data_IF_945919623956
#
_entry.id   IF_945919623956
#
_cell.length_a   1.000
_cell.length_b   1.000
_cell.length_c   1.000
_cell.angle_alpha   90.00
_cell.angle_beta   90.00
_cell.angle_gamma   90.00
#
_symmetry.space_group_name_H-M   'P 1'
#
loop_
_entity.id
_entity.type
_entity.pdbx_description
1 polymer ?
#
# COMPACT_ATOMS: atom_id res chain seq x y z
N UNK A 1 84.93 59.51 47.57
CA UNK A 1 84.03 58.39 47.35
C UNK A 1 84.26 57.12 47.59
N UNK A 2 83.34 56.45 49.16
CA UNK A 2 83.73 55.18 49.34
C UNK A 2 83.22 53.85 48.54
N UNK A 3 83.66 52.96 47.99
CA UNK A 3 83.50 51.59 47.08
C UNK A 3 82.38 50.83 47.70
N UNK A 4 82.05 51.05 48.94
CA UNK A 4 81.19 50.08 49.85
C UNK A 4 79.62 50.84 49.12
N UNK A 5 80.03 51.86 48.96
CA UNK A 5 77.86 52.33 48.94
C UNK A 5 77.64 52.31 46.95
N UNK A 6 79.03 52.20 46.27
CA UNK A 6 79.13 51.81 44.58
C UNK A 6 78.39 50.18 44.27
N UNK A 7 78.65 49.45 45.90
CA UNK A 7 78.39 47.95 45.74
C UNK A 7 77.40 47.81 45.96
N UNK A 8 76.60 48.66 47.24
CA UNK A 8 75.19 48.89 47.62
C UNK A 8 74.81 49.11 46.26
N UNK A 9 75.01 49.92 45.65
CA UNK A 9 73.84 50.80 44.73
C UNK A 9 73.61 49.92 43.70
N UNK A 10 74.74 49.06 43.31
CA UNK A 10 74.61 47.67 42.26
C UNK A 10 73.63 46.81 42.12
N UNK A 11 74.12 46.32 43.75
CA UNK A 11 72.84 45.40 44.08
C UNK A 11 71.39 45.83 44.28
N UNK A 12 71.15 47.00 44.50
CA UNK A 12 69.79 47.19 44.69
C UNK A 12 69.35 47.20 43.46
N UNK A 13 70.13 47.97 42.32
CA UNK A 13 69.83 47.61 40.52
C UNK A 13 69.61 46.12 40.68
N UNK A 14 70.49 45.21 40.44
CA UNK A 14 70.32 43.66 40.47
C UNK A 14 68.93 43.56 40.74
N UNK A 15 68.40 43.82 42.37
CA UNK A 15 67.38 43.23 42.51
C UNK A 15 66.37 43.65 41.83
N UNK A 16 66.25 45.13 41.73
CA UNK A 16 65.37 45.67 40.93
C UNK A 16 65.10 45.12 39.20
N UNK A 17 66.19 44.69 38.83
CA UNK A 17 66.18 44.05 37.37
C UNK A 17 65.56 42.79 37.77
N UNK A 18 66.34 42.02 39.07
CA UNK A 18 65.21 40.31 38.80
C UNK A 18 63.84 40.51 39.34
N UNK A 19 63.51 41.34 40.64
CA UNK A 19 61.71 41.48 40.67
C UNK A 19 61.01 41.93 39.65
N UNK A 20 61.37 42.58 38.57
CA UNK A 20 60.93 43.48 37.02
C UNK A 20 61.15 41.74 36.24
N UNK A 21 61.85 41.41 35.96
CA UNK A 21 61.87 40.09 35.72
C UNK A 21 60.90 38.96 36.06
N UNK A 22 60.65 38.76 37.18
CA UNK A 22 59.93 37.96 38.24
C UNK A 22 58.86 38.29 37.85
N UNK A 23 57.73 39.88 37.86
CA UNK A 23 56.98 39.98 37.84
C UNK A 23 56.38 39.77 36.20
N UNK A 24 57.17 40.23 35.16
CA UNK A 24 56.91 40.34 33.94
C UNK A 24 57.18 38.82 33.40
N UNK A 25 57.46 37.70 34.04
CA UNK A 25 57.61 36.31 34.16
C UNK A 25 55.99 35.83 34.55
N UNK A 26 55.39 36.40 35.90
CA UNK A 26 54.18 36.00 36.43
C UNK A 26 53.14 36.58 35.66
N UNK A 27 53.12 37.86 35.01
CA UNK A 27 52.39 38.59 33.91
C UNK A 27 52.09 37.33 32.85
N UNK A 28 53.16 37.16 32.19
CA UNK A 28 52.88 35.99 31.03
C UNK A 28 52.29 34.77 31.38
N UNK A 29 52.80 34.49 32.38
CA UNK A 29 52.23 33.28 32.93
C UNK A 29 50.91 33.35 33.36
N UNK A 30 50.06 34.36 33.54
CA UNK A 30 48.90 34.74 33.80
C UNK A 30 48.13 34.61 32.63
N UNK A 31 48.47 35.66 31.98
CA UNK A 31 47.97 35.90 30.88
C UNK A 31 48.16 34.75 29.67
N UNK A 32 49.02 33.63 29.46
CA UNK A 32 49.11 32.32 29.24
C UNK A 32 48.15 31.17 29.76
N UNK A 33 47.87 31.44 30.54
CA UNK A 33 46.92 30.88 31.46
C UNK A 33 45.51 30.82 31.28
N UNK A 34 45.12 32.54 31.07
CA UNK A 34 43.75 32.68 30.38
C UNK A 34 43.30 32.67 28.64
N UNK A 35 44.33 32.91 28.50
CA UNK A 35 44.07 32.91 26.79
C UNK A 35 44.33 30.92 26.62
N UNK A 36 44.51 30.74 27.05
CA UNK A 36 44.43 28.83 27.05
C UNK A 36 43.11 28.35 27.41
N UNK A 37 42.77 28.74 28.91
CA UNK A 37 41.58 28.70 28.89
C UNK A 37 40.02 29.38 27.82
N UNK A 38 40.44 30.30 27.47
CA UNK A 38 39.84 30.87 26.83
C UNK A 38 39.46 29.84 25.30
N UNK A 39 40.95 29.95 24.65
CA UNK A 39 40.89 28.89 23.76
C UNK A 39 40.18 27.62 23.81
N UNK A 40 40.51 26.81 24.86
CA UNK A 40 40.04 25.77 24.80
C UNK A 40 38.71 25.57 24.80
N UNK A 41 38.02 26.55 26.23
CA UNK A 41 36.57 26.45 25.89
C UNK A 41 35.87 26.86 24.79
N UNK A 42 36.43 27.96 23.83
CA UNK A 42 36.00 28.41 22.70
C UNK A 42 35.60 26.88 21.59
N UNK A 43 36.87 26.10 21.44
CA UNK A 43 37.25 25.04 21.12
C UNK A 43 36.16 23.43 21.45
N UNK A 44 35.86 24.06 22.37
CA UNK A 44 35.12 22.67 23.35
C UNK A 44 33.53 22.79 23.09
N UNK A 45 32.85 24.25 22.85
CA UNK A 45 31.75 24.51 22.73
C UNK A 45 31.36 24.79 20.99
N UNK A 46 32.17 24.99 20.13
CA UNK A 46 32.75 25.21 18.51
C UNK A 46 31.83 23.11 17.90
N UNK A 47 32.67 22.31 19.35
CA UNK A 47 32.65 20.96 19.02
C UNK A 47 31.40 20.81 19.32
N UNK A 48 31.18 20.72 20.68
CA UNK A 48 29.67 20.55 20.93
C UNK A 48 28.55 20.91 20.21
N UNK A 49 28.80 22.20 20.00
CA UNK A 49 27.37 22.85 18.54
C UNK A 49 27.55 22.01 17.74
N UNK A 50 28.55 21.29 16.95
CA UNK A 50 28.73 20.74 15.92
C UNK A 50 27.75 19.29 16.06
N UNK A 51 28.03 18.60 17.18
CA UNK A 51 28.00 17.73 17.55
C UNK A 51 26.61 17.51 17.70
N UNK A 52 25.59 18.67 18.79
CA UNK A 52 24.58 18.70 18.91
C UNK A 52 23.41 18.97 17.17
N UNK A 53 23.94 19.69 16.78
CA UNK A 53 23.39 19.96 15.54
C UNK A 53 23.25 18.33 14.48
N UNK A 54 24.38 17.66 14.31
CA UNK A 54 23.94 16.06 13.89
C UNK A 54 23.25 15.16 14.54
N UNK A 55 22.95 15.41 15.64
CA UNK A 55 22.37 14.13 16.74
C UNK A 55 20.92 14.88 16.42
N UNK A 56 20.95 16.30 15.93
CA UNK A 56 19.55 16.85 15.91
C UNK A 56 18.65 16.42 14.53
N UNK A 57 19.97 16.24 13.57
CA UNK A 57 19.46 15.60 12.47
C UNK A 57 18.94 14.20 12.26
N UNK A 58 19.90 13.64 13.02
CA UNK A 58 19.63 12.09 13.19
C UNK A 58 18.57 11.69 13.89
N UNK A 59 18.09 12.70 14.83
CA UNK A 59 16.83 12.04 15.70
C UNK A 59 15.95 12.33 14.80
N UNK A 60 15.63 13.67 13.87
CA UNK A 60 14.40 13.71 13.17
C UNK A 60 14.51 12.84 12.11
N UNK A 61 15.52 12.15 11.46
CA UNK A 61 15.82 11.07 10.79
C UNK A 61 15.33 10.15 11.22
N UNK A 62 15.36 9.39 12.28
CA UNK A 62 14.68 8.62 12.97
C UNK A 62 13.45 8.56 12.89
N UNK A 63 12.95 9.77 13.66
CA UNK A 63 11.60 9.84 13.96
C UNK A 63 10.41 10.00 12.54
N UNK A 64 11.39 10.34 11.54
CA UNK A 64 10.42 10.21 10.48
C UNK A 64 10.29 9.00 9.96
N UNK A 65 11.56 8.17 10.23
CA UNK A 65 11.72 6.29 10.01
C UNK A 65 10.81 5.47 9.98
N UNK A 66 10.62 6.09 11.68
CA UNK A 66 9.25 5.56 12.22
C UNK A 66 8.35 5.83 12.13
N UNK A 67 7.66 6.92 11.94
CA UNK A 67 6.03 7.14 11.27
C UNK A 67 6.22 6.86 9.78
N UNK A 68 6.75 6.40 8.52
CA UNK A 68 6.90 5.35 8.10
C UNK A 68 6.85 4.09 7.82
N UNK A 69 7.80 2.97 8.67
CA UNK A 69 7.54 2.03 9.34
C UNK A 69 6.20 1.63 9.80
N UNK A 70 5.66 2.84 10.81
CA UNK A 70 3.92 2.40 11.33
C UNK A 70 3.29 2.34 10.30
N UNK A 71 3.27 3.59 9.34
CA UNK A 71 2.37 3.60 8.33
C UNK A 71 2.35 2.33 7.32
N UNK A 72 3.61 1.66 7.11
CA UNK A 72 3.73 0.69 6.26
C UNK A 72 2.97 -0.74 6.86
N UNK A 73 3.40 -0.93 8.66
CA UNK A 73 2.85 -2.03 9.00
C UNK A 73 1.40 -1.56 9.04
N UNK A 74 0.41 -0.34 9.09
CA UNK A 74 -0.53 -0.32 9.02
C UNK A 74 -1.48 -0.62 7.76
N UNK A 75 -0.55 -0.17 6.92
CA UNK A 75 -1.13 -0.67 5.57
C UNK A 75 -1.07 -2.13 5.21
N UNK A 76 -0.17 -2.78 6.02
CA UNK A 76 0.16 -4.32 5.30
C UNK A 76 -1.20 -5.06 5.93
N UNK A 77 -1.30 -4.58 7.32
CA UNK A 77 -2.44 -4.99 7.86
C UNK A 77 -3.65 -4.54 6.84
N UNK A 78 -4.33 -3.62 7.29
CA UNK A 78 -5.34 -3.67 6.02
C UNK A 78 -5.33 -4.27 4.85
N UNK A 79 -4.32 -3.97 4.08
CA UNK A 79 -4.69 -4.88 3.16
C UNK A 79 -4.49 -7.12 3.33
N UNK A 80 -3.94 -7.32 4.00
CA UNK A 80 -4.29 -8.49 4.79
C UNK A 80 -5.83 -8.81 5.70
N UNK A 81 -6.56 -7.68 5.93
CA UNK A 81 -7.80 -7.44 6.18
C UNK A 81 -8.65 -7.79 4.85
N UNK A 82 -8.39 -6.45 4.28
CA UNK A 82 -8.87 -6.86 2.92
C UNK A 82 -8.66 -7.97 1.97
N UNK A 83 -7.96 -8.71 1.79
CA UNK A 83 -7.58 -10.38 1.38
C UNK A 83 -8.18 -11.03 1.74
N UNK A 84 -8.64 -11.42 2.90
CA UNK A 84 -9.00 -12.30 3.83
C UNK A 84 -10.88 -12.61 3.56
N UNK A 85 -11.35 -10.32 2.98
CA UNK A 85 -12.68 -10.34 3.48
C UNK A 85 -13.16 -10.89 1.55
N UNK A 86 -11.51 -10.53 0.46
CA UNK A 86 -12.10 -10.89 -0.97
C UNK A 86 -12.21 -12.77 -1.05
N UNK A 87 -11.39 -12.99 0.14
CA UNK A 87 -11.16 -14.43 -0.18
C UNK A 87 -12.40 -15.26 0.24
N UNK A 88 -13.10 -14.80 1.65
CA UNK A 88 -14.44 -15.14 2.00
C UNK A 88 -15.64 -15.27 0.88
N UNK A 89 -15.56 -13.77 0.23
CA UNK A 89 -16.69 -13.78 -0.85
C UNK A 89 -16.55 -14.44 -2.12
N UNK A 90 -15.07 -14.80 -2.34
CA UNK A 90 -15.29 -15.40 -3.21
C UNK A 90 -15.15 -17.00 -3.50
N UNK A 91 -14.65 -17.64 -1.90
CA UNK A 91 -15.31 -18.81 -1.49
C UNK A 91 -16.78 -18.89 -1.63
N UNK A 92 -17.61 -18.32 -1.22
CA UNK A 92 -19.31 -17.78 -1.13
C UNK A 92 -19.38 -18.00 -2.41
N UNK A 93 -18.81 -17.26 -3.60
CA UNK A 93 -19.51 -17.12 -5.30
C UNK A 93 -19.00 -18.47 -5.37
N UNK A 94 -17.90 -19.17 -4.88
CA UNK A 94 -17.47 -20.65 -5.88
C UNK A 94 -18.81 -21.76 -5.26
N UNK A 95 -18.69 -21.49 -3.80
CA UNK A 95 -19.94 -22.96 -3.52
C UNK A 95 -21.49 -22.62 -4.02
N UNK A 96 -21.95 -21.38 -4.32
CA UNK A 96 -23.16 -21.00 -4.61
C UNK A 96 -22.82 -21.41 -6.38
N UNK A 97 -22.14 -20.71 -6.60
CA UNK A 97 -21.50 -21.27 -8.50
C UNK A 97 -21.69 -23.50 -8.74
N UNK A 98 -20.95 -23.91 -7.42
CA UNK A 98 -21.02 -25.40 -7.33
C UNK A 98 -22.48 -25.68 -7.12
N UNK A 99 -23.18 -24.72 -6.20
CA UNK A 99 -24.70 -25.16 -6.35
C UNK A 99 -25.38 -25.56 -7.26
N UNK A 100 -25.24 -24.08 -8.05
CA UNK A 100 -25.83 -23.84 -9.51
C UNK A 100 -25.89 -24.70 -10.39
N UNK A 101 -24.35 -25.36 -10.52
CA UNK A 101 -24.63 -26.55 -10.92
C UNK A 101 -25.11 -28.31 -10.92
N UNK A 102 -26.07 -27.96 -9.64
CA UNK A 102 -26.87 -28.97 -9.00
C UNK A 102 -28.61 -28.99 -9.62
N UNK A 103 -28.32 -27.44 -10.15
CA UNK A 103 -30.03 -27.09 -10.29
C UNK A 103 -29.90 -27.57 -11.85
N UNK A 104 -29.00 -27.54 -12.69
CA UNK A 104 -29.50 -28.71 -13.73
C UNK A 104 -29.51 -29.94 -14.21
N UNK A 105 -29.72 -30.32 -12.74
CA UNK A 105 -29.20 -32.12 -12.25
C UNK A 105 -30.95 -32.64 -12.58
N UNK A 106 -31.73 -31.26 -11.71
CA UNK A 106 -33.30 -31.70 -11.97
C UNK A 106 -34.12 -30.80 -13.17
N UNK A 107 -34.36 -31.49 -14.46
CA UNK A 107 -34.84 -31.80 -15.18
C UNK A 107 -35.70 -30.86 -15.17
N UNK A 108 -36.94 -30.88 -14.14
CA UNK A 108 -38.11 -29.91 -14.38
C UNK A 108 -37.98 -28.74 -13.49
N UNK A 109 -37.16 -28.23 -12.67
CA UNK A 109 -36.41 -27.06 -12.04
C UNK A 109 -36.01 -26.07 -13.07
N UNK A 110 -34.56 -27.18 -13.64
CA UNK A 110 -34.11 -26.38 -14.64
C UNK A 110 -35.00 -25.62 -16.58
N UNK A 111 -35.72 -26.58 -16.62
CA UNK A 111 -36.60 -26.30 -17.67
C UNK A 111 -37.78 -25.11 -17.41
N UNK A 112 -38.02 -24.97 -16.17
CA UNK A 112 -38.95 -24.17 -15.77
C UNK A 112 -37.90 -22.58 -15.96
N UNK A 113 -36.68 -22.67 -15.28
CA UNK A 113 -35.75 -21.76 -15.16
C UNK A 113 -35.51 -21.29 -16.66
N UNK A 114 -34.93 -21.84 -17.40
CA UNK A 114 -34.96 -21.93 -18.84
C UNK A 114 -36.13 -21.13 -20.04
N UNK A 115 -37.04 -21.34 -19.46
CA UNK A 115 -38.47 -20.65 -20.07
C UNK A 115 -38.38 -19.42 -19.55
N UNK A 116 -38.26 -19.28 -18.12
CA UNK A 116 -38.03 -17.86 -17.55
C UNK A 116 -36.79 -17.18 -17.72
N UNK A 117 -36.09 -17.38 -18.38
CA UNK A 117 -34.77 -16.85 -18.71
C UNK A 117 -34.86 -15.88 -20.03
N UNK A 118 -34.80 -16.93 -20.68
CA UNK A 118 -35.56 -17.18 -22.10
C UNK A 118 -36.73 -15.74 -22.33
N UNK A 119 -38.27 -16.15 -22.03
CA UNK A 119 -38.63 -15.18 -21.70
C UNK A 119 -38.22 -13.38 -20.97
N UNK A 120 -37.69 -13.33 -20.22
CA UNK A 120 -36.23 -12.20 -19.47
C UNK A 120 -35.83 -11.32 -20.94
N UNK A 121 -34.85 -12.30 -21.30
CA UNK A 121 -34.84 -11.91 -22.10
C UNK A 121 -34.90 -11.20 -24.06
N UNK A 122 -36.16 -12.11 -23.69
CA UNK A 122 -36.98 -11.62 -24.98
C UNK A 122 -37.80 -9.98 -24.59
N UNK A 123 -38.26 -10.25 -23.34
CA UNK A 123 -38.52 -8.83 -22.59
C UNK A 123 -37.78 -7.49 -22.64
N UNK A 124 -36.20 -7.92 -22.48
CA UNK A 124 -35.26 -6.98 -22.23
C UNK A 124 -34.73 -6.51 -24.05
N UNK A 125 -34.91 -7.28 -24.93
CA UNK A 125 -34.39 -7.45 -26.71
C UNK A 125 -35.47 -6.94 -27.14
N UNK A 126 -37.10 -7.01 -27.40
CA UNK A 126 -37.70 -6.51 -27.85
C UNK A 126 -37.97 -6.18 -29.63
N UNK A 127 -37.36 -7.48 -30.04
CA UNK A 127 -36.56 -7.29 -31.25
C UNK A 127 -37.97 -8.50 -32.13
N UNK A 128 -38.37 -8.37 -33.43
CA UNK A 128 -39.26 -9.30 -33.94
C UNK A 128 -38.31 -10.47 -34.18
N UNK A 129 -37.53 -10.35 -34.42
CA UNK A 129 -36.34 -11.76 -34.48
C UNK A 129 -35.03 -11.82 -33.61
N UNK A 130 -34.71 -13.30 -33.28
CA UNK A 130 -33.73 -13.12 -32.07
C UNK A 130 -32.97 -14.53 -31.79
N UNK A 131 -31.72 -14.43 -32.34
CA UNK A 131 -30.98 -15.87 -32.56
C UNK A 131 -30.31 -15.98 -31.08
N UNK A 132 -30.96 -17.10 -30.33
CA UNK A 132 -30.77 -17.68 -28.91
C UNK A 132 -29.53 -19.22 -29.53
N UNK A 133 -28.21 -18.86 -28.68
CA UNK A 133 -27.03 -19.25 -28.18
C UNK A 133 -27.19 -20.40 -27.15
N UNK A 134 -26.71 -21.34 -27.23
CA UNK A 134 -27.19 -22.12 -25.71
C UNK A 134 -25.93 -23.47 -25.94
N UNK A 135 -25.89 -24.04 -24.57
CA UNK A 135 -24.83 -25.28 -24.93
C UNK A 135 -25.79 -26.66 -25.70
N UNK A 136 -24.30 -26.97 -26.10
CA UNK A 136 -25.09 -28.15 -27.24
C UNK A 136 -26.12 -28.91 -26.12
N UNK A 137 -25.62 -29.59 -24.90
CA UNK A 137 -26.24 -30.51 -24.36
C UNK A 137 -27.96 -29.82 -24.04
N UNK A 138 -27.97 -28.70 -23.78
CA UNK A 138 -29.03 -27.98 -23.93
C UNK A 138 -30.41 -27.46 -24.63
N UNK A 139 -29.58 -27.97 -25.74
CA UNK A 139 -30.39 -27.89 -27.21
C UNK A 139 -32.12 -28.68 -27.24
N UNK A 140 -32.38 -29.78 -26.75
CA UNK A 140 -33.49 -30.39 -26.58
C UNK A 140 -34.42 -29.79 -25.77
N UNK A 141 -33.53 -29.56 -24.78
CA UNK A 141 -34.91 -29.12 -23.55
C UNK A 141 -35.06 -27.67 -24.19
N UNK A 142 -34.58 -26.77 -24.97
CA UNK A 142 -34.40 -25.86 -25.26
C UNK A 142 -35.68 -25.47 -26.10
N UNK A 143 -35.40 -26.04 -27.58
CA UNK A 143 -36.69 -26.85 -28.40
C UNK A 143 -37.54 -27.04 -27.35
N UNK A 144 -37.70 -27.80 -26.75
CA UNK A 144 -38.64 -28.35 -26.07
C UNK A 144 -39.56 -27.14 -25.07
N UNK A 145 -39.14 -25.94 -24.96
CA UNK A 145 -39.84 -24.63 -24.22
C UNK A 145 -39.90 -23.52 -24.51
N UNK A 146 -39.29 -23.34 -26.17
CA UNK A 146 -39.34 -22.51 -26.92
C UNK A 146 -40.82 -21.62 -27.23
N UNK A 147 -41.88 -22.67 -27.97
CA UNK A 147 -43.40 -22.20 -27.89
C UNK A 147 -44.07 -21.92 -27.01
N UNK A 148 -43.71 -22.15 -25.73
CA UNK A 148 -44.12 -21.41 -24.49
C UNK A 148 -43.59 -20.83 -23.81
N UNK A 149 -42.30 -20.05 -24.65
CA UNK A 149 -41.31 -18.96 -23.85
C UNK A 149 -42.68 -17.98 -24.91
N UNK A 150 -42.32 -18.31 -26.30
CA UNK A 150 -42.92 -17.47 -27.28
C UNK A 150 -44.32 -16.85 -26.69
N UNK A 151 -45.19 -17.95 -26.60
CA UNK A 151 -46.57 -17.17 -26.24
C UNK A 151 -46.53 -16.64 -25.00
N UNK A 152 -45.38 -17.03 -23.45
CA UNK A 152 -45.87 -16.14 -22.69
C UNK A 152 -45.18 -14.68 -22.93
N UNK A 153 -44.06 -14.62 -24.30
CA UNK A 153 -43.73 -13.42 -23.93
C UNK A 153 -44.68 -12.55 -24.45
N UNK A 154 -45.22 -13.12 -25.95
CA UNK A 154 -46.37 -12.35 -26.81
C UNK A 154 -47.66 -12.09 -26.00
N UNK A 155 -48.09 -12.68 -24.42
CA UNK A 155 -48.98 -12.66 -23.87
C UNK A 155 -48.61 -11.53 -22.86
N UNK A 156 -47.73 -11.40 -22.33
CA UNK A 156 -46.92 -10.62 -21.41
C UNK A 156 -46.69 -8.45 -22.05
N UNK A 157 -46.46 -8.67 -23.34
CA UNK A 157 -45.86 -7.79 -24.17
C UNK A 157 -47.34 -7.20 -24.87
N UNK A 158 -48.12 -8.15 -25.07
CA UNK A 158 -49.17 -7.70 -26.50
C UNK A 158 -48.72 -7.63 -27.34
N UNK A 159 -47.99 -8.90 -27.97
CA UNK A 159 -47.38 -8.51 -29.29
C UNK A 159 -47.15 -9.69 -30.10
N UNK A 160 -47.19 -9.97 -31.26
CA UNK A 160 -47.00 -11.26 -32.32
C UNK A 160 -45.65 -11.74 -31.65
N UNK A 161 -45.72 -13.17 -31.44
CA UNK A 161 -44.62 -13.86 -31.23
C UNK A 161 -43.56 -13.77 -31.88
N UNK A 162 -42.30 -13.39 -31.53
CA UNK A 162 -40.74 -13.10 -32.03
C UNK A 162 -40.35 -15.20 -32.96
N UNK A 163 -40.01 -14.39 -33.84
CA UNK A 163 -39.19 -15.57 -34.59
C UNK A 163 -37.94 -15.73 -33.74
N UNK A 164 -37.41 -17.06 -32.92
CA UNK A 164 -36.21 -17.29 -32.92
C UNK A 164 -35.84 -19.00 -33.29
N UNK A 165 -34.69 -18.03 -33.43
CA UNK A 165 -33.65 -19.18 -34.17
C UNK A 165 -32.21 -19.44 -33.00
N UNK A 166 -32.22 -21.03 -33.26
CA UNK A 166 -31.03 -21.71 -32.53
C UNK A 166 -29.67 -21.69 -33.40
N UNK A 167 -28.75 -20.94 -32.73
CA UNK A 167 -27.51 -20.82 -33.18
C UNK A 167 -26.75 -21.97 -33.49
N UNK A 168 -26.30 -22.34 -34.44
CA UNK A 168 -24.90 -23.32 -34.41
C UNK A 168 -23.25 -23.32 -33.55
N UNK A 169 -23.11 -22.21 -33.66
CA UNK A 169 -22.09 -21.50 -32.61
C UNK A 169 -23.11 -21.95 -31.03
N UNK A 170 -22.29 -22.82 -30.05
CA UNK A 170 -22.70 -23.51 -28.82
C UNK A 170 -22.11 -22.82 -28.17
N UNK A 171 -22.47 -22.39 -27.05
CA UNK A 171 -21.77 -21.95 -25.55
C UNK A 171 -20.94 -23.10 -25.15
N UNK A 172 -19.88 -22.74 -24.11
CA UNK A 172 -18.86 -23.62 -23.74
C UNK A 172 -19.69 -24.64 -22.82
N UNK A 173 -19.17 -25.90 -22.62
CA UNK A 173 -19.23 -26.99 -21.58
C UNK A 173 -19.81 -26.65 -20.29
N UNK A 174 -20.44 -26.55 -19.52
CA UNK A 174 -20.60 -26.71 -18.24
C UNK A 174 -19.01 -26.93 -17.49
N UNK A 175 -18.90 -25.95 -16.61
CA UNK A 175 -17.96 -26.19 -15.78
C UNK A 175 -17.91 -27.83 -15.08
N UNK A 176 -16.60 -28.48 -15.51
CA UNK A 176 -16.37 -29.58 -14.14
C UNK A 176 -15.81 -29.39 -13.53
N UNK A 177 -15.87 -30.05 -12.26
CA UNK A 177 -15.95 -30.36 -10.72
C UNK A 177 -14.43 -30.63 -10.46
N UNK A 178 -13.93 -30.67 -11.44
CA UNK A 178 -11.97 -30.90 -11.63
C UNK A 178 -11.42 -30.23 -12.67
N UNK A 179 -12.40 -28.92 -12.96
CA UNK A 179 -11.55 -27.96 -13.90
C UNK A 179 -11.08 -26.24 -13.01
N UNK A 180 -10.52 -26.24 -11.89
CA UNK A 180 -9.89 -25.42 -11.56
C UNK A 180 -9.94 -23.90 -12.70
N UNK A 181 -10.08 -23.19 -12.91
CA UNK A 181 -10.02 -22.32 -13.71
C UNK A 181 -9.32 -21.85 -15.29
N UNK A 182 -10.29 -22.10 -16.10
CA UNK A 182 -9.97 -21.64 -17.13
C UNK A 182 -9.99 -20.55 -17.50
N UNK A 183 -8.99 -19.53 -18.38
CA UNK A 183 -8.88 -17.94 -18.43
C UNK A 183 -9.97 -17.61 -18.66
N UNK A 184 -10.25 -16.88 -16.96
CA UNK A 184 -11.19 -15.50 -17.43
C UNK A 184 -11.12 -15.01 -18.20
N UNK A 185 -12.06 -14.76 -19.58
CA UNK A 185 -12.62 -14.09 -20.09
C UNK A 185 -12.29 -12.44 -20.19
N UNK A 186 -11.28 -11.68 -19.80
CA UNK A 186 -11.28 -10.37 -20.37
C UNK A 186 -10.50 -10.28 -21.40
N UNK A 187 -11.10 -9.54 -22.42
CA UNK A 187 -11.16 -9.12 -23.86
C UNK A 187 -12.35 -8.03 -23.67
#
# INVERSE_FOLDING_TARGET
MNDGDVSRQIQQMVRFIRQEAEEKANEISVSAEEEFNIEKLQLVEAEKKKIRQEYEKKEKQVEVRKKIEYSMQLNASRIKVLQAQDDVVNEMKESAAKELLNVSRDHHVYKTLLKDVIVQSLVRLKEPAVLLRCRKDDVPLVESVLDSAKEEYASKVNVHPPEIFIDNVHLPTAPSHHNAHGPFWYA
#
